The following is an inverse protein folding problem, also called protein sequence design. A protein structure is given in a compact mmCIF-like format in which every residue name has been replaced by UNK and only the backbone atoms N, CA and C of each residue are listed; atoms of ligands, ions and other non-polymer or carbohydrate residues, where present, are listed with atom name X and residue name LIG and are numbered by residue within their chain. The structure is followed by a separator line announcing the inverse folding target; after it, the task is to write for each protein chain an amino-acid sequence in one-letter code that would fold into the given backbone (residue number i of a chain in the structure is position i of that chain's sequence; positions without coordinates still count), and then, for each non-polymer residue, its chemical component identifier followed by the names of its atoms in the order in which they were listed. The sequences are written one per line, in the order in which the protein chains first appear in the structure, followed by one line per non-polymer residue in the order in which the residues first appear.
data_IF_993012329940
#
_entry.id   IF_993012329940
#
_cell.length_a   1.000
_cell.length_b   1.000
_cell.length_c   1.000
_cell.angle_alpha   90.00
_cell.angle_beta   90.00
_cell.angle_gamma   90.00
#
_symmetry.space_group_name_H-M   'P 1'
#
loop_
_entity.id
_entity.type
_entity.pdbx_description
1 polymer ?
#
# COMPACT_ATOMS: atom_id res chain seq x y z
N UNK A 1 1.45 31.42 -8.95
CA UNK A 1 2.15 30.60 -9.17
C UNK A 1 1.39 29.38 -10.39
N UNK A 2 2.00 28.03 -11.02
CA UNK A 2 1.29 27.49 -12.06
C UNK A 2 1.53 25.61 -10.89
N UNK A 3 0.62 25.53 -10.75
CA UNK A 3 -0.02 24.05 -9.86
C UNK A 3 0.58 22.94 -10.69
N UNK A 4 0.62 21.83 -10.27
CA UNK A 4 1.28 20.79 -10.89
C UNK A 4 0.95 19.61 -10.65
N UNK A 5 0.64 18.97 -11.35
CA UNK A 5 -0.72 17.35 -11.06
C UNK A 5 0.02 16.24 -11.51
N UNK A 6 0.49 15.50 -10.24
CA UNK A 6 0.72 13.75 -10.70
C UNK A 6 0.22 13.17 -11.79
N UNK A 7 0.46 13.03 -12.33
CA UNK A 7 -0.30 12.08 -13.66
C UNK A 7 -0.49 10.81 -13.08
N UNK A 8 0.05 10.17 -12.48
CA UNK A 8 -0.05 8.75 -11.59
C UNK A 8 -0.97 9.03 -10.86
N UNK A 9 -1.31 9.81 -9.56
CA UNK A 9 -1.95 9.79 -8.31
C UNK A 9 -3.08 10.70 -8.22
N UNK A 10 -3.02 12.15 -9.34
CA UNK A 10 -3.67 13.24 -9.54
C UNK A 10 -3.17 13.93 -8.01
N UNK A 11 -2.32 13.76 -7.59
CA UNK A 11 -1.71 14.62 -6.70
C UNK A 11 -1.47 15.92 -6.97
N UNK A 12 -1.93 16.78 -6.66
CA UNK A 12 -1.72 18.00 -6.85
C UNK A 12 -0.79 18.70 -6.05
N UNK A 13 0.70 19.41 -6.40
CA UNK A 13 1.17 19.83 -5.94
C UNK A 13 0.83 21.56 -5.74
N UNK A 14 1.13 22.28 -5.45
CA UNK A 14 0.50 24.06 -4.96
C UNK A 14 1.67 24.30 -4.09
N UNK A 15 2.23 25.52 -5.19
CA UNK A 15 3.55 26.18 -4.80
C UNK A 15 3.48 27.24 -3.48
N UNK A 16 2.13 27.33 -2.78
CA UNK A 16 1.88 28.37 -2.10
C UNK A 16 1.98 27.17 -0.71
N UNK A 17 1.77 26.09 -0.82
CA UNK A 17 1.49 25.20 0.27
C UNK A 17 3.16 24.36 0.54
N UNK A 18 4.02 24.18 -0.63
CA UNK A 18 4.60 23.01 -0.47
C UNK A 18 4.25 21.85 -0.62
N UNK A 19 5.41 21.27 0.04
CA UNK A 19 5.22 19.86 0.80
C UNK A 19 5.95 20.35 1.92
N UNK A 20 5.82 20.62 3.06
CA UNK A 20 6.60 20.50 4.25
C UNK A 20 7.01 19.09 4.96
N UNK A 21 6.15 18.39 5.37
CA UNK A 21 6.34 17.02 5.45
C UNK A 21 7.64 16.08 4.91
N UNK A 22 8.04 16.75 3.77
CA UNK A 22 9.11 16.17 2.84
C UNK A 22 9.62 16.94 2.50
N UNK A 23 10.06 18.22 3.03
CA UNK A 23 11.32 19.01 3.30
C UNK A 23 11.47 19.96 1.93
N UNK A 24 9.83 20.57 1.56
CA UNK A 24 9.89 21.53 0.68
C UNK A 24 8.95 22.83 1.29
N UNK A 25 9.70 23.58 1.34
CA UNK A 25 9.03 24.88 1.89
C UNK A 25 7.85 25.39 1.29
N UNK A 26 6.66 25.99 1.97
CA UNK A 26 5.77 27.12 1.05
C UNK A 26 6.55 27.70 0.23
N UNK A 27 5.60 28.35 -0.64
CA UNK A 27 6.59 29.51 -1.51
C UNK A 27 7.10 28.98 -2.83
N UNK A 28 7.67 27.85 -3.02
CA UNK A 28 8.99 26.85 -3.49
C UNK A 28 7.91 26.78 -5.39
N UNK A 29 8.32 27.08 -6.73
CA UNK A 29 8.20 26.87 -7.18
C UNK A 29 8.20 25.47 -7.43
N UNK A 30 7.65 25.06 -8.42
CA UNK A 30 7.63 23.26 -8.80
C UNK A 30 9.00 23.03 -8.99
N UNK A 31 9.64 24.19 -10.05
CA UNK A 31 11.06 24.29 -11.09
C UNK A 31 12.33 24.17 -10.07
N UNK A 32 11.68 24.46 -8.57
CA UNK A 32 12.71 24.55 -7.80
C UNK A 32 13.09 23.72 -6.83
N UNK A 33 11.65 22.63 -6.61
CA UNK A 33 11.74 21.35 -5.85
C UNK A 33 12.77 20.37 -6.00
N UNK A 34 13.25 19.92 -5.35
CA UNK A 34 14.85 18.77 -5.27
C UNK A 34 14.29 17.69 -6.65
N UNK A 35 15.40 17.73 -7.52
CA UNK A 35 15.13 16.85 -8.31
C UNK A 35 14.94 14.58 -7.32
N UNK A 36 15.56 14.63 -6.40
CA UNK A 36 15.62 13.87 -5.30
C UNK A 36 13.37 13.30 -4.80
N UNK A 37 12.86 14.66 -4.89
CA UNK A 37 11.59 14.68 -4.08
C UNK A 37 10.54 14.01 -4.96
N UNK A 38 9.94 12.98 -4.43
CA UNK A 38 8.85 12.44 -5.07
C UNK A 38 7.82 12.66 -5.08
N UNK A 39 6.56 12.09 -5.33
CA UNK A 39 5.33 12.60 -4.69
C UNK A 39 4.86 11.77 -3.77
N UNK A 40 4.65 12.69 -2.48
CA UNK A 40 4.04 12.09 -1.35
C UNK A 40 2.86 11.49 -1.21
N UNK A 41 2.23 10.42 -2.69
CA UNK A 41 0.97 10.06 -2.58
C UNK A 41 1.28 8.80 -3.07
N UNK A 42 2.20 8.67 -4.10
CA UNK A 42 2.71 7.13 -4.68
C UNK A 42 3.93 6.92 -5.34
N UNK A 43 5.14 8.27 -4.77
CA UNK A 43 6.42 8.22 -4.80
C UNK A 43 7.16 8.05 -5.92
N UNK A 44 6.59 8.48 -7.42
CA UNK A 44 7.16 8.87 -8.32
C UNK A 44 7.89 10.31 -8.81
N UNK A 45 9.00 10.12 -9.21
CA UNK A 45 9.28 11.42 -9.28
C UNK A 45 8.85 12.45 -10.14
N UNK A 46 9.55 13.96 -10.36
CA UNK A 46 8.77 15.24 -10.55
C UNK A 46 8.40 14.66 -12.06
N UNK A 47 9.47 14.03 -12.90
CA UNK A 47 9.01 14.06 -14.55
C UNK A 47 7.47 13.44 -14.91
N UNK A 48 7.16 12.73 -14.12
CA UNK A 48 5.15 12.56 -13.86
C UNK A 48 4.42 13.06 -13.28
N UNK A 49 4.86 14.57 -13.30
CA UNK A 49 3.99 15.76 -12.96
C UNK A 49 3.50 16.80 -14.13
N UNK A 50 2.41 17.03 -14.45
CA UNK A 50 2.03 17.78 -15.39
C UNK A 50 1.20 19.36 -14.46
N UNK A 51 1.88 20.63 -15.81
CA UNK A 51 0.60 21.40 -14.96
C UNK A 51 -0.49 21.66 -15.30
N UNK A 52 -1.17 22.12 -14.21
CA UNK A 52 -2.55 22.36 -14.42
C UNK A 52 -3.08 23.46 -14.84
N UNK A 53 -3.84 23.10 -16.13
CA UNK A 53 -4.16 24.65 -16.50
C UNK A 53 -5.11 25.49 -16.16
N UNK A 54 -5.40 26.89 -16.11
CA UNK A 54 -6.61 26.68 -15.84
C UNK A 54 -8.67 26.49 -16.00
N UNK A 55 -8.98 25.55 -15.79
CA UNK A 55 -10.59 25.50 -15.31
C UNK A 55 -11.06 24.09 -14.47
N UNK A 56 -10.42 23.54 -13.82
CA UNK A 56 -10.43 22.48 -13.15
C UNK A 56 -10.00 22.74 -11.79
N UNK A 57 -10.81 23.77 -11.24
CA UNK A 57 -10.33 24.87 -9.67
C UNK A 57 -11.56 24.18 -8.48
N UNK A 58 -11.99 22.98 -9.16
CA UNK A 58 -13.04 22.42 -8.03
C UNK A 58 -12.71 21.01 -7.66
N UNK A 59 -11.82 20.73 -8.22
CA UNK A 59 -11.53 19.07 -7.62
C UNK A 59 -10.63 18.47 -6.68
N UNK A 60 -11.52 19.23 -5.25
CA UNK A 60 -10.88 18.87 -3.70
C UNK A 60 -9.86 17.76 -3.90
N UNK A 61 -8.52 17.91 -2.96
CA UNK A 61 -7.53 17.11 -2.88
C UNK A 61 -8.38 15.53 -2.15
N UNK A 62 -8.82 14.48 -3.02
CA UNK A 62 -8.70 13.23 -2.68
C UNK A 62 -7.22 12.88 -3.51
N UNK A 63 -6.54 12.53 -2.97
CA UNK A 63 -5.41 11.62 -3.56
C UNK A 63 -5.89 10.80 -4.66
N UNK A 64 -6.04 10.87 -5.86
CA UNK A 64 -7.32 10.00 -6.53
C UNK A 64 -6.57 9.94 -7.60
N UNK A 65 -7.16 8.19 -8.01
CA UNK A 65 -7.25 7.75 -9.39
C UNK A 65 -7.38 8.92 -10.60
N UNK A 66 -6.35 8.55 -11.67
CA UNK A 66 -6.55 9.28 -12.38
C UNK A 66 -7.93 9.68 -13.09
N UNK A 67 -7.91 10.77 -13.24
CA UNK A 67 -9.55 11.14 -13.48
C UNK A 67 -10.06 10.13 -14.26
N UNK A 68 -11.15 9.73 -14.44
CA UNK A 68 -12.19 8.65 -14.61
C UNK A 68 -12.16 8.82 -15.82
N UNK A 69 -11.40 8.20 -16.96
CA UNK A 69 -11.65 8.69 -18.76
C UNK A 69 -13.30 8.55 -18.91
N UNK A 70 -13.20 10.03 -19.07
CA UNK A 70 -15.08 9.95 -19.63
C UNK A 70 -15.19 8.97 -21.07
N UNK A 71 -16.36 8.69 -20.82
CA UNK A 71 -16.98 7.66 -21.32
C UNK A 71 -16.33 6.15 -21.57
N UNK A 72 -16.78 4.87 -21.46
CA UNK A 72 -16.28 3.62 -21.98
C UNK A 72 -15.39 3.89 -23.17
N UNK A 73 -14.33 4.31 -22.77
CA UNK A 73 -13.14 4.29 -24.24
C UNK A 73 -12.88 3.06 -24.80
N UNK A 74 -12.90 2.66 -26.38
CA UNK A 74 -13.30 1.21 -26.76
C UNK A 74 -11.69 0.88 -26.66
N UNK A 75 -11.53 -0.66 -26.62
CA UNK A 75 -10.38 -1.38 -26.46
C UNK A 75 -9.26 -0.59 -27.80
N UNK A 76 -10.05 -0.63 -29.06
CA UNK A 76 -8.88 -0.23 -29.77
C UNK A 76 -8.10 0.80 -29.34
N UNK A 77 -8.70 1.52 -28.73
CA UNK A 77 -7.48 3.07 -28.15
C UNK A 77 -6.55 2.34 -27.51
N UNK A 78 -6.05 1.40 -27.56
CA UNK A 78 -4.56 1.14 -26.15
C UNK A 78 -4.03 1.74 -26.83
N UNK A 79 -3.24 2.79 -25.63
CA UNK A 79 -2.32 3.79 -25.73
C UNK A 79 -0.86 3.38 -26.42
N UNK A 80 -0.55 2.93 -27.40
CA UNK A 80 0.32 2.32 -28.50
C UNK A 80 1.60 2.14 -27.15
N UNK A 81 1.91 1.63 -25.97
CA UNK A 81 3.26 1.36 -25.26
C UNK A 81 3.45 2.49 -24.53
N UNK A 82 2.57 3.71 -24.19
CA UNK A 82 2.37 4.87 -23.32
C UNK A 82 2.67 4.24 -22.33
N UNK A 83 3.88 4.43 -21.04
CA UNK A 83 4.07 3.70 -20.17
C UNK A 83 2.92 4.68 -19.21
N UNK A 84 2.64 5.53 -19.06
CA UNK A 84 1.19 6.22 -18.27
C UNK A 84 -0.43 6.19 -18.48
N UNK A 85 -0.29 5.56 -19.99
CA UNK A 85 -1.76 4.66 -19.61
C UNK A 85 -1.48 3.17 -18.79
N UNK A 86 -0.19 2.60 -19.53
CA UNK A 86 0.19 1.04 -18.13
C UNK A 86 0.12 1.39 -17.02
N UNK A 87 0.53 2.04 -16.81
CA UNK A 87 0.12 2.53 -15.19
C UNK A 87 -0.37 3.06 -14.82
N UNK A 88 -1.95 4.10 -15.49
CA UNK A 88 -2.96 4.16 -14.73
C UNK A 88 -3.95 2.88 -14.94
N UNK A 89 -3.79 1.88 -15.53
CA UNK A 89 -4.26 0.72 -15.78
C UNK A 89 -3.60 0.11 -14.29
N UNK A 90 -2.69 0.06 -14.03
CA UNK A 90 -2.27 -1.08 -13.12
C UNK A 90 -3.03 -0.28 -11.52
N UNK A 91 -3.28 0.92 -11.57
CA UNK A 91 -4.48 1.78 -10.39
C UNK A 91 -5.89 1.15 -10.71
N UNK A 92 -6.13 0.57 -11.97
CA UNK A 92 -7.46 -0.08 -11.47
C UNK A 92 -7.80 -1.87 -11.25
N UNK A 93 -6.48 -2.39 -10.77
CA UNK A 93 -6.04 -3.55 -10.54
C UNK A 93 -7.15 -3.40 -8.72
N UNK A 94 -8.34 -3.76 -8.38
CA UNK A 94 -8.60 -3.95 -6.92
C UNK A 94 -7.72 -4.66 -6.03
N UNK A 95 -7.33 -4.34 -4.68
CA UNK A 95 -7.00 -4.61 -3.19
C UNK A 95 -7.52 -5.03 -1.86
N UNK A 96 -7.76 -5.50 -1.54
CA UNK A 96 -7.84 -6.00 0.33
C UNK A 96 -7.55 -4.88 0.75
N UNK A 97 -6.99 -4.49 2.26
CA UNK A 97 -6.25 -4.13 2.89
C UNK A 97 -5.98 -5.40 4.49
N UNK A 98 -5.03 -5.40 4.49
CA UNK A 98 -4.24 -6.05 5.51
C UNK A 98 -3.24 -5.27 6.70
N UNK A 99 -3.27 -6.12 7.49
CA UNK A 99 -1.80 -5.93 8.41
C UNK A 99 -0.83 -7.07 8.21
N UNK A 100 -0.17 -7.04 7.89
CA UNK A 100 0.90 -8.28 7.62
C UNK A 100 2.18 -8.31 8.51
N UNK A 101 1.99 -9.36 9.81
CA UNK A 101 2.87 -9.30 10.64
C UNK A 101 3.91 -10.41 10.61
N UNK A 102 5.13 -10.36 11.08
CA UNK A 102 6.18 -11.34 11.47
C UNK A 102 6.82 -11.48 12.84
N UNK A 103 7.80 -11.98 13.19
CA UNK A 103 8.56 -11.88 14.18
C UNK A 103 10.22 -12.14 13.80
N UNK A 104 11.02 -11.35 14.23
CA UNK A 104 12.64 -11.96 14.49
C UNK A 104 13.07 -11.83 16.21
N UNK A 105 13.62 -13.06 16.30
CA UNK A 105 13.38 -13.68 17.79
C UNK A 105 12.65 -13.73 18.32
N UNK A 106 12.47 -13.03 19.97
CA UNK A 106 11.75 -12.54 20.34
C UNK A 106 10.89 -10.86 20.01
N UNK A 107 11.38 -10.41 19.33
CA UNK A 107 10.48 -9.15 18.06
C UNK A 107 9.84 -9.47 17.36
N UNK A 108 8.86 -8.35 17.53
CA UNK A 108 7.27 -8.48 16.93
C UNK A 108 7.13 -6.97 15.42
N UNK A 109 7.04 -7.39 14.51
CA UNK A 109 6.77 -6.44 13.66
C UNK A 109 5.40 -6.31 13.00
N UNK A 110 5.18 -5.49 11.96
CA UNK A 110 4.39 -5.83 10.96
C UNK A 110 4.27 -4.18 10.04
N UNK A 111 3.39 -4.94 8.67
CA UNK A 111 2.86 -3.34 7.89
C UNK A 111 1.63 -3.68 7.67
N UNK A 112 1.00 -2.40 6.98
CA UNK A 112 -0.21 -2.19 6.35
C UNK A 112 0.36 -2.48 4.94
N UNK A 113 -0.14 -3.60 4.34
CA UNK A 113 -0.37 -4.52 2.85
C UNK A 113 -2.02 -4.67 2.09
N UNK A 114 -1.68 -4.24 0.90
CA UNK A 114 -2.79 -4.12 -0.13
C UNK A 114 -2.46 -5.52 -0.65
N UNK A 115 -1.32 -6.13 -0.88
CA UNK A 115 -1.15 -7.22 -1.81
C UNK A 115 -1.02 -8.37 -1.48
N UNK A 116 -2.11 -8.82 -0.86
CA UNK A 116 -2.52 -10.23 -0.36
C UNK A 116 -3.06 -11.20 -1.12
N UNK A 117 -3.38 -11.99 -1.74
CA UNK A 117 -3.98 -12.69 -2.43
C UNK A 117 -4.13 -14.30 -2.65
N UNK A 118 -5.21 -14.99 -2.57
CA UNK A 118 -5.43 -16.52 -2.38
C UNK A 118 -4.51 -17.26 -3.92
N UNK A 119 -3.47 -17.95 -3.95
CA UNK A 119 -2.88 -18.42 -5.15
C UNK A 119 -3.82 -19.79 -5.61
N UNK A 120 -4.05 -20.64 -4.69
CA UNK A 120 -4.60 -22.14 -4.82
C UNK A 120 -5.52 -22.38 -3.59
N UNK A 121 -6.52 -22.97 -3.50
CA UNK A 121 -7.01 -23.77 -2.17
C UNK A 121 -6.59 -24.59 -1.85
N UNK A 122 -6.06 -25.99 -3.34
CA UNK A 122 -5.67 -27.08 -2.81
C UNK A 122 -4.00 -27.37 -2.92
N UNK A 123 -2.74 -27.15 -2.61
CA UNK A 123 -3.05 -26.65 -1.36
C UNK A 123 -3.08 -25.86 -0.76
N UNK A 124 -3.58 -24.92 0.30
CA UNK A 124 -3.83 -23.72 0.51
C UNK A 124 -2.71 -22.75 -0.02
N UNK A 125 -2.70 -21.75 -0.34
CA UNK A 125 -1.41 -21.19 -0.45
C UNK A 125 -1.94 -19.22 -1.02
N UNK A 126 -1.28 -18.53 -0.45
CA UNK A 126 -1.70 -17.14 -0.73
C UNK A 126 0.15 -16.89 -1.26
N UNK A 127 0.10 -15.38 -1.93
CA UNK A 127 1.46 -14.48 -2.28
C UNK A 127 0.74 -13.04 -1.40
N UNK A 128 1.81 -12.89 -1.33
CA UNK A 128 2.04 -11.28 -0.69
C UNK A 128 3.68 -10.50 -1.39
N UNK A 129 3.20 -9.25 -1.90
CA UNK A 129 3.76 -8.69 -2.12
C UNK A 129 4.73 -7.76 -0.92
N UNK A 130 5.87 -7.80 -0.69
CA UNK A 130 6.36 -6.58 0.36
C UNK A 130 7.58 -6.30 -0.12
N UNK A 131 7.52 -5.46 -0.07
CA UNK A 131 8.62 -3.79 -0.55
C UNK A 131 10.03 -4.25 0.08
N UNK A 132 11.32 -4.61 -0.15
CA UNK A 132 12.72 -5.02 0.56
C UNK A 132 12.93 -3.59 1.12
N UNK A 133 12.51 -2.44 1.30
CA UNK A 133 12.32 -1.64 2.18
C UNK A 133 12.36 -1.43 3.52
N UNK A 134 10.96 -2.45 3.67
CA UNK A 134 10.28 -2.24 4.54
C UNK A 134 10.84 -3.28 5.69
N UNK A 135 10.98 -2.61 7.17
CA UNK A 135 11.65 -4.04 8.13
C UNK A 135 10.71 -4.88 8.24
N UNK A 136 9.05 -5.00 7.70
CA UNK A 136 8.32 -6.72 8.00
C UNK A 136 8.98 -7.25 6.74
N UNK A 137 9.60 -7.03 5.26
CA UNK A 137 10.63 -7.56 4.78
C UNK A 137 11.62 -8.55 5.39
N UNK A 138 12.22 -8.11 6.08
CA UNK A 138 13.24 -8.78 6.85
C UNK A 138 12.83 -9.35 7.97
N UNK A 139 11.71 -9.15 8.43
CA UNK A 139 11.09 -10.28 9.70
C UNK A 139 10.60 -11.63 8.79
N UNK A 140 10.13 -11.05 7.68
CA UNK A 140 9.74 -12.44 6.86
C UNK A 140 10.32 -13.28 6.52
N UNK A 141 11.58 -12.76 5.94
CA UNK A 141 13.03 -13.50 5.37
C UNK A 141 13.61 -14.57 5.76
N UNK A 142 13.73 -13.89 7.38
CA UNK A 142 14.25 -13.90 8.68
C UNK A 142 13.45 -15.69 8.89
N UNK A 143 12.20 -14.96 9.74
CA UNK A 143 11.53 -16.43 10.70
C UNK A 143 10.96 -17.51 9.62
N UNK A 144 10.78 -16.81 8.19
CA UNK A 144 9.57 -17.50 7.20
C UNK A 144 8.43 -18.05 7.82
N UNK A 145 7.81 -17.36 8.68
CA UNK A 145 6.27 -17.37 9.24
C UNK A 145 5.54 -16.07 8.57
N UNK A 146 4.60 -15.67 8.50
CA UNK A 146 4.01 -14.15 8.76
C UNK A 146 2.51 -14.68 8.87
N UNK A 147 1.56 -13.59 9.10
CA UNK A 147 0.72 -13.60 9.96
C UNK A 147 -0.06 -12.22 9.26
N UNK A 148 -1.72 -12.85 8.51
CA UNK A 148 -2.65 -11.64 7.79
C UNK A 148 -3.48 -11.83 8.55
N UNK A 149 -3.89 -9.76 8.96
CA UNK A 149 -5.27 -9.74 9.83
C UNK A 149 -6.24 -9.16 8.53
N UNK A 150 -7.16 -9.70 8.04
CA UNK A 150 -7.87 -9.11 6.43
C UNK A 150 -8.48 -7.97 7.74
N UNK A 151 -9.10 -6.66 6.91
CA UNK A 151 -9.70 -5.75 8.25
C UNK A 151 -10.93 -5.83 7.42
N UNK A 152 -11.89 -4.98 8.14
CA UNK A 152 -12.96 -4.58 8.08
C UNK A 152 -12.74 -3.08 7.44
N UNK A 153 -14.09 -2.74 7.20
CA UNK A 153 -14.01 -0.99 6.66
C UNK A 153 -14.04 -0.20 7.90
N UNK A 154 -14.16 -0.95 9.14
CA UNK A 154 -13.82 -0.33 10.48
C UNK A 154 -12.33 -0.03 10.95
N UNK A 155 -11.20 -0.85 10.08
CA UNK A 155 -9.99 -1.20 10.74
C UNK A 155 -8.95 0.21 9.87
N UNK A 156 -9.59 1.84 9.76
CA UNK A 156 -8.76 2.78 9.44
C UNK A 156 -7.15 3.02 10.20
N UNK A 157 -7.66 3.22 11.75
CA UNK A 157 -6.49 2.83 12.79
C UNK A 157 -5.53 1.88 12.44
N UNK A 158 -5.81 1.03 12.10
CA UNK A 158 -4.58 -0.24 12.15
C UNK A 158 -3.92 0.17 10.88
N UNK A 159 -4.83 0.50 9.51
CA UNK A 159 -4.03 0.64 8.90
C UNK A 159 -2.99 2.29 8.72
N UNK A 160 -3.59 3.18 10.06
CA UNK A 160 -2.63 4.14 10.25
C UNK A 160 -1.53 3.89 11.07
N UNK A 161 -2.03 3.29 11.53
CA UNK A 161 -0.76 2.41 12.80
C UNK A 161 0.30 1.66 11.72
N UNK A 162 -0.02 0.92 10.76
CA UNK A 162 0.82 -0.30 10.65
C UNK A 162 1.40 0.18 9.64
N UNK A 163 0.72 1.62 8.23
CA UNK A 163 1.07 2.17 7.01
C UNK A 163 1.86 3.42 6.95
N UNK A 164 1.94 4.26 8.09
CA UNK A 164 2.59 5.42 8.05
C UNK A 164 3.69 5.72 8.89
N UNK A 165 4.16 4.71 9.67
CA UNK A 165 5.52 4.72 10.42
C UNK A 165 6.18 3.12 9.99
N UNK A 166 7.69 3.41 10.15
CA UNK A 166 8.41 2.12 10.26
C UNK A 166 8.57 1.37 12.06
N UNK A 167 8.95 0.16 11.67
CA UNK A 167 8.53 -0.57 12.99
C UNK A 167 10.54 -0.23 13.77
N UNK A 168 11.58 0.68 12.58
CA UNK A 168 12.59 0.59 12.93
C UNK A 168 12.81 2.00 13.95
N UNK A 169 11.41 2.94 13.63
CA UNK A 169 11.43 4.45 14.46
C UNK A 169 10.37 3.71 15.75
N UNK A 170 9.35 3.53 15.54
CA UNK A 170 8.07 3.28 16.60
C UNK A 170 8.17 1.96 16.56
N UNK A 171 7.69 1.58 17.94
CA UNK A 171 6.79 0.76 18.14
C UNK A 171 5.76 0.36 18.01
N UNK A 172 5.50 -0.12 16.82
CA UNK A 172 4.01 0.29 16.61
C UNK A 172 2.61 -0.44 17.28
N UNK A 173 3.23 -1.93 18.19
CA UNK A 173 2.80 -3.16 19.06
C UNK A 173 2.81 -2.53 20.35
N UNK A 174 3.31 -1.29 21.02
CA UNK A 174 3.49 -0.86 21.92
C UNK A 174 1.30 -0.20 22.45
N UNK A 175 0.71 -0.83 22.81
CA UNK A 175 -0.04 -0.67 23.91
C UNK A 175 -1.39 -0.97 23.08
N UNK A 176 -1.05 -1.88 22.06
CA UNK A 176 -2.09 -2.79 21.00
C UNK A 176 -1.85 -4.16 21.47
N UNK A 177 -3.15 -4.73 21.65
CA UNK A 177 -3.74 -5.97 21.82
C UNK A 177 -3.26 -6.79 20.62
N UNK A 178 -2.67 -7.85 20.66
CA UNK A 178 -2.41 -9.24 19.81
C UNK A 178 -2.42 -10.50 20.38
N UNK A 179 -2.55 -11.51 19.78
CA UNK A 179 -2.35 -13.12 20.27
C UNK A 179 -1.35 -13.54 19.38
N UNK A 180 -0.39 -14.53 20.26
CA UNK A 180 0.44 -14.99 19.37
C UNK A 180 -0.11 -16.27 18.63
N UNK A 181 0.03 -16.35 17.33
CA UNK A 181 -0.29 -17.59 16.48
C UNK A 181 0.03 -19.06 17.08
N UNK A 182 -0.24 -19.85 15.95
CA UNK A 182 0.36 -21.09 16.39
C UNK A 182 1.76 -21.32 15.82
N UNK A 183 2.23 -20.44 14.88
CA UNK A 183 3.31 -19.65 14.11
C UNK A 183 4.46 -18.91 15.28
N UNK A 184 3.50 -18.31 16.25
CA UNK A 184 4.75 -17.38 16.95
C UNK A 184 3.65 -16.05 16.10
N UNK A 185 3.56 -16.19 15.46
CA UNK A 185 3.44 -14.39 14.75
C UNK A 185 2.02 -14.01 15.61
N UNK A 186 2.48 -12.55 15.50
CA UNK A 186 1.14 -11.56 15.90
C UNK A 186 -0.11 -11.08 15.19
N UNK A 187 -0.96 -11.48 16.02
CA UNK A 187 -2.25 -11.62 15.51
C UNK A 187 -3.50 -10.58 15.82
N UNK A 188 -3.09 -9.32 15.33
CA UNK A 188 -3.26 -7.90 15.78
C UNK A 188 -5.12 -7.93 15.88
N UNK A 189 -5.61 -7.83 16.92
CA UNK A 189 -6.86 -8.00 17.61
C UNK A 189 -7.89 -6.21 16.63
N UNK A 190 -9.19 -6.77 16.24
CA UNK A 190 -9.46 -6.04 15.45
C UNK A 190 -10.24 -6.00 13.96
N UNK A 191 -9.15 -7.15 13.34
CA UNK A 191 -9.57 -7.41 12.03
C UNK A 191 -10.62 -8.50 11.94
N UNK A 192 -11.26 -8.68 10.80
CA UNK A 192 -12.79 -9.39 10.71
C UNK A 192 -12.12 -10.77 10.23
N UNK A 193 -10.91 -11.46 9.91
CA UNK A 193 -10.40 -12.71 9.82
C UNK A 193 -9.19 -12.94 9.68
N UNK A 194 -8.20 -14.38 10.48
CA UNK A 194 -6.67 -14.05 10.30
C UNK A 194 -6.57 -14.84 9.45
N UNK A 195 -5.44 -15.16 9.02
CA UNK A 195 -3.81 -16.39 8.03
C UNK A 195 -3.14 -16.14 8.89
N UNK A 196 -2.45 -17.66 9.22
CA UNK A 196 -0.83 -17.85 9.24
C UNK A 196 -0.52 -18.53 8.57
N UNK A 197 0.75 -18.30 8.16
CA UNK A 197 1.21 -18.98 6.56
C UNK A 197 3.13 -19.09 6.99
N UNK A 198 3.56 -20.45 6.34
CA UNK A 198 5.11 -20.68 6.42
C UNK A 198 5.14 -20.25 4.76
N UNK A 199 6.43 -19.18 5.04
CA UNK A 199 7.19 -18.99 3.80
C UNK A 199 7.50 -20.17 2.84
N UNK A 200 7.42 -20.21 1.84
CA UNK A 200 7.88 -21.41 0.70
C UNK A 200 8.90 -20.62 -0.11
N UNK A 201 10.03 -21.00 0.52
CA UNK A 201 11.52 -20.10 0.30
C UNK A 201 11.67 -20.33 -1.44
N UNK A 202 11.61 -21.75 -1.62
CA UNK A 202 11.60 -22.30 -3.39
C UNK A 202 10.72 -21.63 -3.99
N UNK A 203 9.73 -20.67 -4.06
CA UNK A 203 8.87 -20.59 -4.57
C UNK A 203 8.73 -18.82 -4.57
N UNK A 204 9.73 -18.49 -3.55
CA UNK A 204 9.57 -16.52 -3.55
C UNK A 204 10.16 -16.20 -4.56
N UNK A 205 9.90 -14.90 -5.17
CA UNK A 205 10.44 -14.69 -6.50
C UNK A 205 10.69 -12.79 -6.41
N UNK A 206 12.20 -12.90 -6.52
CA UNK A 206 12.32 -11.34 -7.45
C UNK A 206 11.26 -10.32 -7.97
N UNK A 207 11.32 -9.49 -7.59
CA UNK A 207 10.07 -9.02 -8.55
C UNK A 207 10.21 -7.02 -8.52
N UNK A 208 11.81 -6.65 -8.36
CA UNK A 208 11.87 -5.83 -8.50
C UNK A 208 12.38 -5.07 -6.91
N UNK A 209 11.58 -4.39 -6.90
CA UNK A 209 11.70 -3.07 -5.22
C UNK A 209 10.93 -4.38 -4.28
N UNK A 210 10.12 -5.24 -4.51
CA UNK A 210 9.20 -5.86 -3.54
C UNK A 210 10.01 -8.12 -4.07
N UNK A 211 9.97 -8.48 -2.87
CA UNK A 211 9.48 -9.98 -3.11
C UNK A 211 8.31 -9.78 -3.47
N UNK A 212 7.91 -10.97 -3.88
CA UNK A 212 6.60 -12.10 -4.41
C UNK A 212 6.76 -13.16 -3.41
N UNK A 213 6.32 -13.37 -1.52
CA UNK A 213 6.63 -14.39 -0.52
C UNK A 213 5.59 -14.96 -1.53
N UNK A 214 5.41 -16.21 -1.52
CA UNK A 214 4.20 -17.77 -1.27
C UNK A 214 4.27 -17.77 -0.28
N UNK A 215 3.37 -18.30 0.68
CA UNK A 215 3.20 -19.13 1.85
C UNK A 215 1.78 -20.19 1.80
N UNK A 216 2.81 -21.42 2.57
CA UNK A 216 1.29 -22.29 2.60
C UNK A 216 0.47 -21.56 3.76
N UNK A 217 -0.66 -21.89 3.71
CA UNK A 217 -1.82 -21.21 5.07
C UNK A 217 -1.63 -22.48 5.76
N UNK A 218 -1.14 -22.83 7.06
CA UNK A 218 -1.14 -23.42 8.21
C UNK A 218 -2.67 -23.15 9.41
N UNK A 219 -2.72 -21.79 9.57
CA UNK A 219 -4.12 -21.98 10.77
C UNK A 219 -4.88 -20.69 10.20
N UNK A 220 -6.56 -20.07 10.08
CA UNK A 220 -6.70 -19.06 9.70
C UNK A 220 -8.57 -19.58 10.25
N UNK A 221 -9.10 -18.26 10.70
CA UNK A 221 -10.33 -17.74 11.39
C UNK A 221 -11.39 -16.57 10.81
N UNK A 222 -12.36 -17.07 10.68
CA UNK A 222 -13.50 -15.68 10.56
C UNK A 222 -13.73 -15.44 12.05
N UNK A 223 -13.65 -14.05 12.51
CA UNK A 223 -14.09 -13.67 13.47
C UNK A 223 -14.92 -12.90 13.02
N UNK A 224 -15.08 -11.59 12.28
CA UNK A 224 -16.55 -10.93 11.91
C UNK A 224 -17.17 -11.42 10.89
N UNK A 225 -18.20 -11.38 10.60
CA UNK A 225 -19.17 -11.39 9.18
C UNK A 225 -19.66 -10.14 8.71
N UNK A 226 -18.55 -9.36 8.47
CA UNK A 226 -18.71 -8.06 8.06
C UNK A 226 -17.80 -7.65 6.45
N UNK A 227 -18.07 -6.89 5.93
CA UNK A 227 -17.62 -6.77 4.86
C UNK A 227 -15.99 -6.38 4.83
N UNK A 228 -14.88 -7.13 3.96
CA UNK A 228 -13.49 -6.52 4.25
C UNK A 228 -13.63 -5.13 3.22
N UNK A 229 -12.93 -4.25 4.02
CA UNK A 229 -11.84 -2.94 3.37
C UNK A 229 -11.40 -3.50 2.31
N UNK A 230 -11.84 -2.78 0.96
CA UNK A 230 -11.06 -2.34 0.41
C UNK A 230 -10.00 -1.08 -0.11
N UNK A 231 -8.70 -1.23 -0.46
CA UNK A 231 -8.30 -0.02 -0.89
C UNK A 231 -8.82 0.95 -1.36
N UNK A 232 -9.72 1.07 -2.54
CA UNK A 232 -10.04 1.93 -2.90
C UNK A 232 -11.41 2.85 -1.82
N UNK A 233 -12.39 1.62 -1.22
CA UNK A 233 -13.11 2.35 -0.26
C UNK A 233 -12.07 3.27 1.14
N UNK A 234 -10.79 2.79 1.35
CA UNK A 234 -10.09 3.13 2.49
C UNK A 234 -9.86 4.62 1.54
N UNK A 235 -9.13 4.63 0.74
CA UNK A 235 -8.98 5.82 -0.26
C UNK A 235 -10.24 7.13 -0.38
N UNK A 236 -11.18 6.52 -0.13
CA UNK A 236 -12.46 8.12 -0.25
C UNK A 236 -12.68 7.66 1.09
N UNK A 237 -12.23 7.14 2.46
CA UNK A 237 -13.17 7.53 3.36
C UNK A 237 -11.58 7.74 5.15
N UNK A 238 -10.45 8.05 4.45
CA UNK A 238 -9.01 8.42 4.98
C UNK A 238 -9.60 9.63 5.76
#
# INVERSE_FOLDING_TARGET
MKKWRCSVCGYVYDPAAGDPDNGVPGGTAFEDVSETWVCPVCGVGKDLFEPVNGDESEAGNTGGQPAAAGADRPVAEMGKNDPKAMQSALFKISYGLFVVTSVKGDRVNGQAANTVFQVTSDPMRIALGINKANLTHEFITESGVVGITILGEDGHDLVRRFGYSSGRDKDKFAGLEYVRGATGVPLVTGGIAFIEGRILRDQTVDVGTHTLFVAEVVEGAVIKDTEPMTYTYFRKTK
#
